data_IF_282059644443
#
_entry.id   IF_282059644443
#
_cell.length_a   1.000
_cell.length_b   1.000
_cell.length_c   1.000
_cell.angle_alpha   90.00
_cell.angle_beta   90.00
_cell.angle_gamma   90.00
#
_symmetry.space_group_name_H-M   'P 1'
#
loop_
_entity.id
_entity.type
_entity.pdbx_description
1 polymer ?
#
# COMPACT_ATOMS: atom_id res chain seq x y z
N UNK A 1 24.63 -11.78 -25.83
CA UNK A 1 25.53 -11.36 -24.02
C UNK A 1 23.57 -10.99 -23.53
N UNK A 2 23.36 -11.84 -22.73
CA UNK A 2 22.34 -11.32 -21.80
C UNK A 2 22.95 -10.94 -20.46
N UNK A 3 22.63 -9.46 -20.79
CA UNK A 3 22.73 -8.87 -19.00
C UNK A 3 22.32 -9.51 -18.29
N UNK A 4 22.50 -10.41 -16.82
CA UNK A 4 21.78 -10.68 -16.03
C UNK A 4 21.43 -9.16 -15.24
N UNK A 5 19.90 -8.61 -15.25
CA UNK A 5 19.75 -7.85 -13.95
C UNK A 5 19.65 -8.87 -13.02
N UNK A 6 20.81 -7.99 -11.72
CA UNK A 6 21.04 -8.13 -10.59
C UNK A 6 19.76 -8.29 -9.96
N UNK A 7 18.54 -7.47 -10.43
CA UNK A 7 17.60 -7.30 -9.52
C UNK A 7 16.73 -8.19 -9.17
N UNK A 8 16.81 -9.30 -10.05
CA UNK A 8 15.81 -10.36 -9.32
C UNK A 8 16.25 -11.62 -8.74
N UNK A 9 17.78 -11.17 -7.95
CA UNK A 9 18.35 -12.29 -6.77
C UNK A 9 18.69 -12.06 -5.79
N UNK A 10 18.62 -10.14 -5.34
CA UNK A 10 18.47 -10.04 -3.99
C UNK A 10 16.91 -10.06 -3.10
N UNK A 11 17.36 -10.29 -2.17
CA UNK A 11 15.88 -11.02 -1.14
C UNK A 11 15.17 -10.10 -0.71
N UNK A 12 13.74 -9.75 -0.90
CA UNK A 12 13.17 -8.57 -0.93
C UNK A 12 12.74 -8.99 0.68
N UNK A 13 13.03 -7.68 1.99
CA UNK A 13 12.83 -7.72 3.11
C UNK A 13 11.71 -7.01 3.27
N UNK A 14 10.78 -6.96 4.56
CA UNK A 14 9.76 -6.42 4.83
C UNK A 14 10.24 -5.12 5.90
N UNK A 15 11.42 -4.46 5.39
CA UNK A 15 11.95 -3.46 5.77
C UNK A 15 13.21 -3.27 5.21
N UNK A 16 13.46 -1.80 5.01
CA UNK A 16 14.69 -1.35 4.38
C UNK A 16 15.65 -0.96 5.01
N UNK A 17 15.27 -0.55 6.35
CA UNK A 17 16.95 0.20 7.34
C UNK A 17 17.02 -0.49 8.05
N UNK A 18 17.76 -1.12 9.04
CA UNK A 18 18.26 -1.47 10.28
C UNK A 18 19.19 -0.94 10.92
N UNK A 19 19.04 -0.30 12.30
CA UNK A 19 20.24 0.45 13.31
C UNK A 19 20.57 -0.34 14.37
N UNK A 20 21.70 -0.87 14.78
CA UNK A 20 21.91 -1.36 15.88
C UNK A 20 22.54 -0.09 17.03
N UNK A 21 22.24 -0.21 18.28
CA UNK A 21 22.13 1.13 19.54
C UNK A 21 22.59 0.09 20.25
N UNK A 22 23.72 1.07 21.29
CA UNK A 22 23.67 0.44 22.98
C UNK A 22 22.96 1.59 23.65
N UNK A 23 21.65 0.78 24.05
CA UNK A 23 20.41 1.54 24.88
C UNK A 23 20.39 1.44 26.39
N UNK A 24 20.64 2.88 26.83
CA UNK A 24 20.25 2.81 28.23
C UNK A 24 19.21 2.13 28.80
N UNK A 25 18.76 1.52 30.46
CA UNK A 25 17.48 1.19 30.57
C UNK A 25 16.79 2.78 30.41
N UNK A 26 15.36 2.39 30.43
CA UNK A 26 14.40 3.86 30.85
C UNK A 26 13.97 4.33 29.83
N UNK A 27 13.52 5.74 29.40
CA UNK A 27 12.90 6.26 28.33
C UNK A 27 13.70 6.59 27.60
N UNK A 28 13.42 6.64 26.23
CA UNK A 28 14.30 6.72 25.01
C UNK A 28 12.96 7.57 24.02
N UNK A 29 13.81 8.69 23.07
CA UNK A 29 12.62 9.26 22.72
C UNK A 29 12.91 9.26 21.35
N UNK A 30 11.80 8.83 20.74
CA UNK A 30 12.47 9.02 19.19
C UNK A 30 11.12 9.65 18.68
N UNK A 31 11.55 10.49 17.31
CA UNK A 31 10.51 11.47 16.92
C UNK A 31 10.68 11.00 15.15
N UNK A 32 9.70 11.49 14.46
CA UNK A 32 9.06 11.76 12.65
C UNK A 32 9.44 12.86 12.41
N UNK A 33 9.57 13.15 11.35
CA UNK A 33 9.12 15.01 10.75
C UNK A 33 8.08 14.65 10.26
N UNK A 34 7.21 15.61 9.90
CA UNK A 34 6.30 16.05 9.01
C UNK A 34 6.46 15.57 7.56
N UNK A 35 5.51 15.24 6.52
CA UNK A 35 5.32 15.51 5.53
C UNK A 35 5.41 16.38 4.87
N UNK A 36 6.57 17.09 4.35
CA UNK A 36 6.08 18.55 3.51
C UNK A 36 5.41 18.08 2.15
N UNK A 37 3.91 18.62 2.19
CA UNK A 37 2.98 18.33 0.62
C UNK A 37 3.70 19.91 0.10
N UNK A 38 4.39 19.47 -0.88
CA UNK A 38 4.50 20.88 -1.82
C UNK A 38 3.33 21.00 -2.58
N UNK A 39 2.23 21.49 -1.48
CA UNK A 39 1.54 22.68 -2.43
C UNK A 39 1.65 24.03 -3.14
N UNK A 40 2.62 23.34 -4.00
CA UNK A 40 2.39 24.64 -5.24
C UNK A 40 0.90 25.24 -6.14
N UNK A 41 0.29 25.37 -5.07
CA UNK A 41 -1.17 26.44 -4.68
C UNK A 41 -0.60 28.58 -5.06
N UNK A 42 -0.62 28.10 -6.37
CA UNK A 42 -0.60 29.88 -6.71
C UNK A 42 -2.15 30.33 -6.71
N UNK A 43 -2.13 30.72 -5.82
CA UNK A 43 -4.00 31.41 -5.58
C UNK A 43 -3.83 32.81 -5.99
N UNK A 44 -4.41 32.92 -6.53
CA UNK A 44 -4.86 34.41 -7.16
C UNK A 44 -5.95 34.75 -6.36
N UNK A 45 -5.79 35.86 -5.52
CA UNK A 45 -6.92 36.05 -4.88
C UNK A 45 -7.95 36.82 -5.73
N UNK A 46 -9.18 36.42 -5.62
CA UNK A 46 -10.86 37.17 -5.50
C UNK A 46 -11.34 36.70 -4.24
N UNK A 47 -12.17 37.70 -3.76
CA UNK A 47 -12.72 37.87 -2.48
C UNK A 47 -14.35 37.22 -2.68
N UNK A 48 -14.50 36.35 -2.15
CA UNK A 48 -15.82 36.17 -1.68
C UNK A 48 -15.97 34.94 -1.21
N UNK A 49 -17.28 35.81 0.09
CA UNK A 49 -18.47 34.81 1.02
C UNK A 49 -17.81 33.35 1.24
N UNK A 50 -18.13 33.30 2.87
CA UNK A 50 -18.18 32.03 4.13
C UNK A 50 -19.46 31.33 3.63
N UNK A 51 -18.53 30.24 3.65
CA UNK A 51 -19.91 29.04 4.04
C UNK A 51 -19.09 27.76 4.49
N UNK A 52 -19.30 27.20 5.69
CA UNK A 52 -18.74 26.36 5.97
C UNK A 52 -19.38 25.00 5.90
N UNK A 53 -18.44 24.53 4.81
CA UNK A 53 -18.14 22.72 4.65
C UNK A 53 -17.41 22.60 5.16
N UNK A 54 -17.61 21.67 6.34
CA UNK A 54 -16.68 20.70 6.78
C UNK A 54 -16.51 19.77 6.07
N UNK A 55 -15.60 19.44 5.23
CA UNK A 55 -15.25 18.44 4.53
C UNK A 55 -14.01 17.79 5.55
N UNK A 56 -14.48 16.72 5.82
CA UNK A 56 -13.69 16.02 6.85
C UNK A 56 -12.95 15.19 5.46
N UNK A 57 -11.65 15.51 5.56
CA UNK A 57 -10.37 14.79 4.59
C UNK A 57 -10.07 13.69 5.25
N UNK A 58 -10.31 12.65 5.44
CA UNK A 58 -9.84 11.63 5.66
C UNK A 58 -8.78 11.12 5.18
N UNK A 59 -7.76 11.68 5.84
CA UNK A 59 -6.36 11.75 5.42
C UNK A 59 -5.89 9.98 5.94
N UNK A 60 -5.68 9.19 4.98
CA UNK A 60 -5.58 7.96 4.93
C UNK A 60 -3.46 8.30 5.33
N UNK A 61 -3.30 8.45 6.94
CA UNK A 61 -2.06 8.29 7.37
C UNK A 61 -1.38 6.65 7.47
N UNK A 62 -0.73 7.17 6.57
CA UNK A 62 0.40 5.76 6.31
C UNK A 62 0.90 5.56 8.10
N UNK A 63 0.51 4.53 8.25
CA UNK A 63 1.42 3.90 8.97
C UNK A 63 2.86 3.29 9.02
N UNK A 64 3.95 4.24 9.41
CA UNK A 64 5.27 3.53 9.47
C UNK A 64 5.42 2.64 10.58
N UNK A 65 5.71 1.13 9.79
CA UNK A 65 5.91 -0.10 10.52
C UNK A 65 7.42 -0.17 11.43
N UNK A 66 8.07 -0.41 12.43
CA UNK A 66 9.03 -0.61 13.33
C UNK A 66 9.04 -1.75 13.68
N UNK A 67 10.42 -2.57 14.08
CA UNK A 67 10.52 -3.53 15.41
C UNK A 67 11.70 -2.97 15.93
N UNK A 68 11.80 -2.87 17.67
CA UNK A 68 12.93 -3.06 18.13
C UNK A 68 13.21 -4.26 19.10
N UNK A 69 14.31 -4.98 19.03
CA UNK A 69 14.67 -6.43 18.89
C UNK A 69 15.71 -6.65 20.14
N UNK A 70 16.24 -7.33 20.96
CA UNK A 70 17.02 -6.68 21.58
C UNK A 70 18.61 -7.91 21.21
N UNK A 71 19.72 -7.74 21.06
CA UNK A 71 20.90 -8.36 20.23
C UNK A 71 21.75 -8.50 21.13
N UNK A 72 22.66 -9.34 21.22
CA UNK A 72 24.05 -9.87 21.62
C UNK A 72 25.02 -8.23 21.43
N UNK A 73 25.58 -7.85 20.37
CA UNK A 73 26.25 -7.36 20.17
C UNK A 73 25.74 -5.81 18.80
N UNK A 74 26.06 -5.04 19.35
CA UNK A 74 25.44 -3.81 18.89
C UNK A 74 26.27 -3.22 17.49
N UNK A 75 26.68 -4.30 16.28
CA UNK A 75 27.21 -4.17 14.85
C UNK A 75 26.76 -4.61 14.16
N UNK A 76 26.76 -4.65 12.84
CA UNK A 76 26.54 -5.48 11.96
C UNK A 76 26.28 -6.24 11.42
N UNK A 77 27.53 -7.02 12.41
CA UNK A 77 27.09 -9.12 12.04
C UNK A 77 26.19 -9.41 13.11
N UNK A 78 25.81 -8.16 14.76
CA UNK A 78 24.45 -8.81 15.08
C UNK A 78 23.06 -7.97 14.31
N UNK A 79 23.24 -7.20 13.11
CA UNK A 79 21.81 -7.36 12.45
C UNK A 79 21.64 -8.07 11.95
N UNK A 80 22.74 -8.51 10.59
CA UNK A 80 22.57 -9.92 10.10
C UNK A 80 22.08 -11.39 11.02
N UNK A 81 22.45 -11.13 12.18
CA UNK A 81 22.06 -12.35 12.85
C UNK A 81 20.25 -12.02 12.77
N UNK A 82 19.92 -11.04 13.00
CA UNK A 82 18.64 -10.42 13.40
C UNK A 82 17.63 -10.76 12.23
N UNK A 83 17.81 -10.94 11.29
CA UNK A 83 17.53 -10.37 9.73
C UNK A 83 16.49 -11.63 9.59
N UNK A 84 16.55 -12.75 9.71
CA UNK A 84 15.17 -13.61 10.05
C UNK A 84 14.29 -13.53 11.16
N UNK A 85 15.05 -13.68 12.55
CA UNK A 85 13.82 -13.23 13.19
C UNK A 85 12.97 -11.64 13.04
N UNK A 86 13.65 -10.95 12.54
CA UNK A 86 13.03 -9.47 11.97
C UNK A 86 11.78 -9.97 10.71
N UNK A 87 11.77 -10.39 10.23
CA UNK A 87 11.31 -10.85 9.46
C UNK A 87 9.79 -11.69 9.59
N UNK A 88 10.27 -12.63 10.20
CA UNK A 88 8.84 -13.05 11.33
C UNK A 88 7.95 -12.29 12.09
N UNK A 89 9.06 -11.28 12.69
CA UNK A 89 8.24 -10.45 13.57
C UNK A 89 7.63 -9.55 12.41
N UNK A 90 8.10 -9.38 11.68
CA UNK A 90 7.08 -7.68 10.40
C UNK A 90 6.55 -8.78 10.04
N UNK A 91 5.90 -10.28 10.15
CA UNK A 91 4.69 -10.71 9.54
C UNK A 91 4.05 -10.96 10.64
N UNK A 92 3.87 -10.61 11.86
CA UNK A 92 2.84 -10.58 12.39
C UNK A 92 1.61 -9.27 12.76
N UNK A 93 0.60 -9.22 13.36
CA UNK A 93 -0.61 -8.31 13.42
C UNK A 93 0.74 -6.95 13.97
N UNK A 94 0.76 -5.76 13.48
CA UNK A 94 1.37 -4.61 14.17
C UNK A 94 0.30 -4.05 15.32
N UNK A 95 1.03 -3.37 16.34
CA UNK A 95 0.59 -3.07 17.44
C UNK A 95 0.47 -1.20 17.08
N UNK A 96 -0.67 -1.19 16.96
CA UNK A 96 -0.64 0.83 16.40
C UNK A 96 -0.39 1.52 17.76
N UNK A 97 0.49 2.69 17.59
CA UNK A 97 0.93 3.60 18.18
C UNK A 97 0.67 5.08 17.56
N UNK A 98 -0.33 5.43 18.74
CA UNK A 98 -0.70 7.02 18.47
C UNK A 98 0.55 8.19 18.67
N UNK A 99 0.48 9.22 18.66
CA UNK A 99 1.36 9.97 18.88
C UNK A 99 1.92 10.23 20.11
N UNK A 100 2.41 10.19 20.71
CA UNK A 100 2.60 10.61 22.26
C UNK A 100 3.05 8.71 22.99
N UNK A 101 2.48 8.14 22.13
CA UNK A 101 2.84 6.73 22.73
C UNK A 101 4.08 6.28 22.82
N UNK A 102 3.77 4.72 23.47
CA UNK A 102 5.02 4.06 24.35
C UNK A 102 5.15 2.75 22.82
N UNK A 103 6.69 2.41 23.08
CA UNK A 103 6.90 1.34 22.37
C UNK A 103 7.86 0.30 23.27
N UNK A 104 7.76 -0.82 23.36
CA UNK A 104 8.51 -2.24 23.74
C UNK A 104 9.22 -2.89 22.71
N UNK A 105 10.64 -3.49 23.15
CA UNK A 105 10.91 -4.38 22.99
C UNK A 105 9.85 -5.64 22.46
N UNK A 106 9.42 -6.05 21.47
CA UNK A 106 8.28 -7.27 21.14
C UNK A 106 8.55 -8.26 20.10
N UNK A 107 7.89 -8.85 20.28
CA UNK A 107 8.00 -10.29 19.23
C UNK A 107 7.10 -9.58 18.35
N UNK A 108 6.13 -8.28 18.11
CA UNK A 108 5.15 -8.09 17.09
C UNK A 108 5.72 -6.64 16.91
N UNK A 109 5.55 -6.44 15.49
CA UNK A 109 5.72 -4.69 14.93
C UNK A 109 5.16 -3.55 15.67
N UNK A 110 5.52 -2.51 15.67
CA UNK A 110 4.84 -1.32 15.72
C UNK A 110 4.41 -0.69 14.42
N UNK A 111 3.27 0.00 14.19
CA UNK A 111 2.84 0.69 13.60
C UNK A 111 2.31 1.98 13.86
N UNK A 112 3.60 2.62 13.91
CA UNK A 112 3.34 4.57 14.22
C UNK A 112 2.34 5.29 13.09
N UNK A 113 1.35 6.06 13.92
CA UNK A 113 0.59 6.73 13.47
C UNK A 113 1.30 7.71 13.37
N UNK A 114 1.20 8.33 11.71
CA UNK A 114 2.37 9.52 11.36
C UNK A 114 1.13 10.70 11.20
N UNK A 115 1.89 11.69 11.73
CA UNK A 115 0.92 12.77 11.71
C UNK A 115 1.72 13.80 10.80
N UNK A 116 1.18 14.77 10.08
CA UNK A 116 1.29 15.88 9.28
C UNK A 116 2.51 16.36 9.68
N UNK A 117 2.65 17.15 10.51
CA UNK A 117 3.75 17.93 11.69
C UNK A 117 4.40 16.97 12.09
N UNK A 118 5.00 15.30 11.59
CA UNK A 118 5.58 14.62 12.53
C UNK A 118 5.06 14.00 14.14
N UNK A 119 5.68 13.06 14.58
CA UNK A 119 5.18 12.40 15.85
C UNK A 119 6.26 12.25 16.69
N UNK A 120 6.05 12.11 17.95
CA UNK A 120 6.91 12.22 19.33
C UNK A 120 6.67 10.85 19.84
N UNK A 121 7.33 9.93 19.78
CA UNK A 121 7.43 8.57 20.69
C UNK A 121 8.19 8.07 21.57
N UNK A 122 7.86 7.57 22.67
CA UNK A 122 8.84 7.46 23.84
C UNK A 122 8.84 5.22 23.75
N UNK A 123 10.21 5.43 23.85
CA UNK A 123 11.12 3.11 23.61
C UNK A 123 10.96 3.69 25.22
N UNK A 124 10.34 2.60 26.01
CA UNK A 124 10.46 1.87 27.24
C UNK A 124 11.77 0.78 27.13
N UNK A 125 12.61 0.63 27.35
CA UNK A 125 13.71 -0.20 27.38
C UNK A 125 13.65 -0.59 28.77
N UNK A 126 13.81 -1.80 28.73
CA UNK A 126 13.22 -2.74 30.19
C UNK A 126 15.11 -2.82 30.42
N UNK A 127 15.82 -3.08 29.77
CA UNK A 127 17.27 -3.39 30.17
C UNK A 127 17.86 -2.82 29.45
N UNK A 128 19.45 -2.00 30.03
CA UNK A 128 19.99 -1.68 29.11
C UNK A 128 20.90 -2.73 28.30
N UNK A 129 21.58 -2.57 26.90
CA UNK A 129 21.98 -3.56 26.30
C UNK A 129 21.83 -2.85 24.95
N UNK A 130 22.50 -4.09 24.18
CA UNK A 130 22.04 -3.82 22.40
C UNK A 130 21.00 -4.12 22.35
N UNK A 131 20.55 -3.13 20.71
CA UNK A 131 18.87 -3.15 20.51
C UNK A 131 19.41 -3.20 18.80
N UNK A 132 18.45 -3.93 18.04
CA UNK A 132 18.48 -3.17 16.74
C UNK A 132 16.83 -2.70 17.00
N UNK A 133 16.67 -1.68 15.64
CA UNK A 133 15.60 -1.28 15.72
C UNK A 133 15.53 -1.57 14.17
N UNK A 134 14.52 -2.44 13.58
CA UNK A 134 14.26 -2.48 12.18
C UNK A 134 12.99 -1.30 11.64
N UNK A 135 13.48 -0.91 10.28
CA UNK A 135 12.14 0.14 9.93
C UNK A 135 11.90 -0.39 8.36
N UNK A 136 10.27 -0.19 7.96
CA UNK A 136 9.90 -0.49 6.94
C UNK A 136 10.62 0.10 5.66
N UNK A 137 10.57 1.41 6.36
CA UNK A 137 11.37 2.80 5.35
C UNK A 137 12.76 3.30 5.97
N UNK A 138 13.25 3.81 4.59
CA UNK A 138 14.58 4.53 4.99
C UNK A 138 14.18 5.41 5.89
N UNK A 139 14.78 5.21 7.37
CA UNK A 139 14.89 7.02 8.35
C UNK A 139 14.77 8.42 7.74
N UNK A 140 15.11 8.79 6.94
CA UNK A 140 15.21 10.17 5.74
C UNK A 140 13.80 9.94 5.46
N UNK A 141 13.34 9.37 5.16
CA UNK A 141 11.61 9.52 3.99
C UNK A 141 10.92 10.13 5.22
N UNK A 142 10.90 9.82 6.86
CA UNK A 142 10.26 9.95 7.90
C UNK A 142 10.19 10.95 8.40
N UNK A 143 12.25 11.36 8.76
CA UNK A 143 12.71 12.34 9.52
C UNK A 143 12.90 11.40 10.68
N UNK A 144 13.07 9.97 10.58
CA UNK A 144 12.86 8.89 11.68
C UNK A 144 14.48 9.45 12.82
N UNK A 145 14.03 9.79 14.10
CA UNK A 145 15.49 9.96 14.98
C UNK A 145 15.17 9.65 16.09
N UNK A 146 16.11 9.10 16.65
CA UNK A 146 16.32 8.84 18.16
C UNK A 146 17.01 9.55 18.89
N UNK A 147 17.15 10.04 20.09
CA UNK A 147 18.34 10.46 20.92
C UNK A 147 19.62 9.77 21.08
N UNK A 148 19.55 8.56 20.38
CA UNK A 148 20.57 8.03 20.62
C UNK A 148 21.16 7.75 19.32
N UNK A 149 22.60 7.70 18.60
CA UNK A 149 22.82 7.28 17.33
C UNK A 149 23.15 6.13 17.29
N UNK A 150 23.05 5.56 15.71
CA UNK A 150 23.37 3.99 16.19
C UNK A 150 25.18 3.52 15.74
N UNK A 151 25.28 2.52 16.41
CA UNK A 151 26.64 2.23 16.49
C UNK A 151 26.92 1.30 15.22
N UNK A 152 25.90 1.02 14.38
CA UNK A 152 25.48 0.22 13.22
C UNK A 152 24.85 0.34 12.64
N UNK A 153 24.83 0.60 10.52
CA UNK A 153 23.58 0.30 10.40
C UNK A 153 23.72 -0.41 9.24
N UNK A 154 22.46 -1.18 8.99
CA UNK A 154 22.34 -1.73 7.30
C UNK A 154 20.81 -1.02 6.19
N UNK A 155 21.25 -1.23 4.87
CA UNK A 155 20.24 -0.97 4.21
C UNK A 155 20.23 -1.99 3.64
N UNK A 156 18.32 -2.11 3.23
CA UNK A 156 18.20 -3.32 2.59
C UNK A 156 17.49 -2.35 0.94
N UNK A 157 17.21 -3.66 0.38
CA UNK A 157 16.67 -3.11 -1.20
C UNK A 157 15.53 -2.40 -0.77
N UNK A 158 15.19 -1.25 -1.67
CA UNK A 158 13.63 -1.02 -1.49
C UNK A 158 12.61 -1.84 -1.19
N UNK A 159 12.23 -2.23 -0.62
CA UNK A 159 10.86 -2.80 -1.15
C UNK A 159 9.90 -1.77 -1.72
N UNK A 160 9.59 -1.68 -3.01
CA UNK A 160 8.60 -1.47 -3.37
C UNK A 160 7.20 -1.72 -2.57
N UNK A 161 6.43 -0.57 -2.18
CA UNK A 161 5.56 -1.27 -1.88
C UNK A 161 4.58 -1.54 -3.24
N UNK A 162 4.19 -2.90 -3.27
CA UNK A 162 3.82 -3.49 -4.37
C UNK A 162 2.54 -2.22 -4.74
N UNK A 163 2.72 -0.98 -5.28
CA UNK A 163 1.25 -0.57 -5.78
C UNK A 163 0.31 -1.42 -5.64
N UNK A 164 -0.67 -1.19 -4.41
CA UNK A 164 -1.72 -2.20 -3.44
C UNK A 164 -2.24 -2.57 -4.66
N UNK A 165 -1.99 -4.15 -4.48
CA UNK A 165 -3.09 -4.88 -5.56
C UNK A 165 -4.56 -5.09 -4.71
N UNK A 166 -5.52 -4.11 -5.98
CA UNK A 166 -6.85 -4.06 -5.55
C UNK A 166 -7.59 -5.21 -5.96
N UNK A 167 -8.89 -5.53 -5.72
CA UNK A 167 -9.58 -5.73 -6.42
C UNK A 167 -11.15 -4.87 -6.58
N UNK A 168 -11.77 -4.58 -7.62
CA UNK A 168 -12.92 -3.66 -7.80
C UNK A 168 -13.57 -4.71 -8.52
N UNK A 169 -14.72 -4.76 -7.81
CA UNK A 169 -15.79 -5.24 -8.08
C UNK A 169 -17.11 -4.02 -8.44
N UNK A 170 -17.65 -4.27 -9.56
CA UNK A 170 -18.52 -3.81 -10.34
C UNK A 170 -20.18 -4.20 -10.69
N UNK A 171 -21.02 -4.16 -10.79
CA UNK A 171 -22.63 -4.84 -10.54
C UNK A 171 -23.74 -3.46 -10.97
N UNK A 172 -24.47 -4.29 -12.13
CA UNK A 172 -25.83 -3.71 -12.71
C UNK A 172 -26.41 -4.40 -13.10
N UNK A 173 -27.65 -4.30 -12.83
CA UNK A 173 -28.90 -4.87 -13.63
C UNK A 173 -28.83 -4.27 -14.87
N UNK A 174 -28.52 -2.94 -15.50
CA UNK A 174 -29.24 -2.39 -16.89
C UNK A 174 -28.39 -2.99 -17.59
N UNK A 175 -28.83 -2.92 -18.79
CA UNK A 175 -28.42 -3.60 -20.45
C UNK A 175 -27.04 -2.93 -20.97
N UNK A 176 -25.82 -3.43 -21.06
CA UNK A 176 -24.81 -3.17 -21.95
C UNK A 176 -24.74 -2.81 -23.21
N UNK A 177 -24.43 -2.42 -23.86
CA UNK A 177 -24.19 -1.84 -25.40
C UNK A 177 -22.84 -2.42 -25.82
N UNK A 178 -22.95 -4.06 -26.48
CA UNK A 178 -21.55 -4.64 -26.18
C UNK A 178 -20.29 -3.83 -27.60
N UNK A 179 -20.63 -3.35 -27.91
CA UNK A 179 -19.56 -2.59 -28.84
C UNK A 179 -18.97 -1.77 -27.92
N UNK A 180 -20.13 -0.71 -27.19
CA UNK A 180 -19.16 0.05 -26.21
C UNK A 180 -18.54 -0.52 -24.99
N UNK A 181 -18.95 -1.69 -24.15
CA UNK A 181 -17.97 -2.66 -23.39
C UNK A 181 -16.55 -2.83 -24.47
N UNK A 182 -16.54 -3.56 -25.11
CA UNK A 182 -15.56 -3.93 -26.23
C UNK A 182 -14.89 -2.72 -26.23
N UNK A 183 -14.73 -1.22 -26.42
CA UNK A 183 -14.64 -0.17 -26.90
C UNK A 183 -13.98 0.43 -25.76
N UNK A 184 -14.62 0.16 -24.60
CA UNK A 184 -14.22 0.20 -23.14
C UNK A 184 -12.58 -0.43 -22.74
N UNK A 185 -12.99 -1.86 -22.51
CA UNK A 185 -12.22 -2.92 -22.05
C UNK A 185 -10.81 -2.63 -23.28
N UNK A 186 -11.08 -2.51 -24.43
CA UNK A 186 -9.71 -2.16 -25.18
C UNK A 186 -9.22 -0.93 -24.73
N UNK A 187 -9.41 -0.13 -24.78
CA UNK A 187 -9.20 1.71 -24.29
C UNK A 187 -8.32 0.82 -22.74
N UNK A 188 -8.94 0.61 -21.84
CA UNK A 188 -8.46 0.31 -20.41
C UNK A 188 -7.39 -0.49 -20.78
N UNK A 189 -7.51 -1.73 -21.18
CA UNK A 189 -5.92 -2.29 -21.82
C UNK A 189 -4.89 -1.65 -21.94
N UNK A 190 -4.99 -0.45 -23.12
CA UNK A 190 -3.96 -0.11 -24.30
C UNK A 190 -3.41 1.41 -23.01
N UNK A 191 -4.17 1.48 -22.00
CA UNK A 191 -3.94 2.65 -21.08
C UNK A 191 -3.54 1.60 -19.33
N UNK A 192 -3.84 0.77 -19.01
CA UNK A 192 -3.63 0.34 -17.60
C UNK A 192 -3.28 -1.15 -17.74
N UNK A 193 -3.50 -1.77 -19.38
CA UNK A 193 -3.00 -3.32 -19.17
C UNK A 193 -1.53 -3.95 -18.32
N UNK A 194 -0.78 -3.24 -17.85
CA UNK A 194 0.38 -3.83 -17.30
C UNK A 194 -0.13 -3.81 -16.03
N UNK A 195 -1.31 -2.98 -15.34
CA UNK A 195 -1.30 -2.58 -13.94
C UNK A 195 -3.10 -3.70 -13.99
N UNK A 196 -3.09 -4.19 -15.00
CA UNK A 196 -4.47 -4.83 -14.62
C UNK A 196 -4.23 -6.73 -14.81
N UNK A 197 -3.87 -7.30 -13.89
CA UNK A 197 -3.39 -8.63 -13.51
C UNK A 197 -4.79 -9.40 -14.05
N UNK A 198 -5.34 -9.12 -13.62
CA UNK A 198 -6.79 -10.67 -13.65
C UNK A 198 -8.04 -9.66 -14.18
N UNK A 199 -8.89 -9.49 -14.91
CA UNK A 199 -10.55 -9.26 -15.49
C UNK A 199 -11.24 -10.56 -15.19
N UNK A 200 -12.69 -10.51 -14.75
CA UNK A 200 -13.55 -11.65 -14.93
C UNK A 200 -15.06 -10.72 -15.09
N UNK A 201 -16.09 -11.62 -15.97
CA UNK A 201 -17.09 -10.70 -15.43
C UNK A 201 -17.94 -11.75 -16.04
N UNK A 202 -19.00 -11.18 -16.10
CA UNK A 202 -20.56 -12.23 -16.79
C UNK A 202 -21.73 -10.78 -17.06
N UNK A 203 -21.44 -10.30 -18.00
CA UNK A 203 -22.08 -9.12 -18.96
C UNK A 203 -23.45 -9.59 -19.26
N UNK A 204 -24.47 -8.46 -18.91
CA UNK A 204 -26.10 -8.73 -19.40
C UNK A 204 -25.92 -7.77 -20.68
N UNK A 205 -26.18 -8.33 -21.95
CA UNK A 205 -25.52 -7.52 -23.11
C UNK A 205 -27.30 -7.34 -23.84
N UNK A 206 -27.52 -6.16 -23.93
CA UNK A 206 -28.45 -5.61 -24.59
C UNK A 206 -28.72 -6.62 -25.73
N UNK A 207 -30.39 -7.22 -25.79
CA UNK A 207 -30.39 -8.14 -27.23
C UNK A 207 -30.48 -9.41 -27.09
N UNK A 208 -29.34 -9.53 -26.24
CA UNK A 208 -28.65 -11.02 -26.24
C UNK A 208 -29.58 -12.04 -24.99
N UNK A 209 -30.45 -13.16 -25.20
CA UNK A 209 -30.83 -13.67 -23.88
C UNK A 209 -29.97 -14.47 -23.26
N UNK A 210 -28.30 -14.93 -23.60
CA UNK A 210 -27.59 -15.46 -23.34
C UNK A 210 -27.04 -14.65 -21.86
N UNK A 211 -25.64 -14.86 -21.41
CA UNK A 211 -24.80 -14.55 -20.31
C UNK A 211 -23.60 -14.42 -21.19
N UNK A 212 -22.83 -13.13 -21.24
CA UNK A 212 -22.00 -13.12 -22.27
C UNK A 212 -21.14 -13.07 -20.75
N UNK A 213 -19.73 -14.53 -20.48
CA UNK A 213 -18.74 -14.20 -20.05
C UNK A 213 -17.57 -13.65 -20.93
N UNK A 214 -16.55 -13.26 -19.75
CA UNK A 214 -15.05 -12.87 -20.63
C UNK A 214 -14.29 -13.03 -19.26
N UNK A 215 -13.22 -13.29 -19.89
CA UNK A 215 -12.12 -13.39 -18.77
C UNK A 215 -10.67 -12.59 -19.57
N UNK A 216 -9.99 -11.58 -18.81
CA UNK A 216 -8.80 -11.44 -18.96
C UNK A 216 -7.67 -11.86 -17.90
N UNK A 217 -6.37 -11.92 -18.67
CA UNK A 217 -5.26 -11.91 -18.02
C UNK A 217 -3.98 -11.02 -18.55
N UNK A 218 -3.04 -10.25 -17.89
CA UNK A 218 -2.34 -8.87 -18.54
C UNK A 218 -3.41 -8.43 -19.51
N UNK A 219 -2.73 -8.35 -20.93
CA UNK A 219 -3.04 -7.78 -22.36
C UNK A 219 -3.85 -8.08 -22.87
N UNK A 220 -4.39 -9.41 -22.47
CA UNK A 220 -5.14 -10.13 -23.55
C UNK A 220 -6.32 -10.19 -22.90
N UNK A 221 -7.93 -10.28 -23.21
CA UNK A 221 -8.89 -10.76 -22.85
C UNK A 221 -9.80 -11.36 -24.29
N UNK A 222 -10.76 -12.25 -23.77
CA UNK A 222 -11.77 -13.34 -24.68
C UNK A 222 -13.23 -12.96 -23.52
N UNK A 223 -13.59 -13.04 -24.44
CA UNK A 223 -15.12 -13.35 -24.61
C UNK A 223 -16.28 -13.98 -25.27
N UNK A 224 -16.73 -14.63 -24.56
CA UNK A 224 -17.93 -15.40 -25.64
C UNK A 224 -19.21 -15.67 -24.59
N UNK A 225 -20.46 -15.81 -25.37
CA UNK A 225 -21.54 -16.01 -25.19
C UNK A 225 -21.59 -17.79 -23.97
N UNK A 226 -22.31 -17.90 -22.78
CA UNK A 226 -22.34 -18.61 -22.09
C UNK A 226 -23.96 -19.15 -22.01
N UNK A 227 -24.53 -20.03 -21.34
CA UNK A 227 -25.81 -20.43 -21.10
C UNK A 227 -26.63 -18.99 -21.02
N UNK A 228 -28.04 -19.81 -21.53
CA UNK A 228 -29.11 -18.73 -21.28
C UNK A 228 -29.37 -17.72 -19.73
N UNK A 229 -29.84 -16.88 -19.69
CA UNK A 229 -30.05 -16.37 -18.46
C UNK A 229 -30.96 -17.17 -17.58
N UNK A 230 -32.81 -17.95 -18.41
CA UNK A 230 -33.07 -18.77 -17.84
C UNK A 230 -34.32 -17.74 -16.71
N UNK A 231 -34.89 -17.93 -15.55
CA UNK A 231 -35.62 -16.84 -14.81
C UNK A 231 -34.95 -16.06 -14.08
N UNK A 232 -33.36 -16.31 -14.20
CA UNK A 232 -32.21 -15.79 -12.99
C UNK A 232 -32.11 -14.14 -13.39
N UNK A 233 -32.41 -13.20 -12.37
CA UNK A 233 -32.08 -12.02 -12.95
C UNK A 233 -31.27 -11.78 -13.33
N UNK A 234 -31.11 -10.52 -14.57
CA UNK A 234 -30.35 -10.36 -15.44
C UNK A 234 -29.44 -9.45 -14.87
N UNK A 235 -27.97 -9.34 -14.84
CA UNK A 235 -27.03 -8.42 -13.74
C UNK A 235 -25.83 -8.65 -14.51
N UNK A 236 -25.12 -7.37 -15.13
CA UNK A 236 -23.89 -7.50 -15.58
C UNK A 236 -23.04 -7.61 -14.02
N UNK A 237 -22.08 -8.48 -13.39
CA UNK A 237 -21.00 -8.82 -12.53
C UNK A 237 -19.00 -8.47 -12.79
N UNK A 238 -18.72 -7.37 -12.76
CA UNK A 238 -17.38 -7.28 -13.46
C UNK A 238 -16.14 -7.80 -12.07
N UNK A 239 -14.95 -8.09 -12.40
CA UNK A 239 -14.12 -7.93 -11.20
C UNK A 239 -13.02 -8.07 -11.69
N UNK A 240 -12.03 -6.45 -10.98
CA UNK A 240 -10.80 -6.37 -11.87
C UNK A 240 -9.91 -6.35 -10.66
N UNK A 241 -8.76 -7.12 -11.12
CA UNK A 241 -7.55 -7.34 -10.10
C UNK A 241 -6.40 -6.47 -10.56
N UNK A 242 -5.20 -6.07 -9.79
CA UNK A 242 -4.56 -5.43 -10.41
C UNK A 242 -4.03 -4.01 -9.52
N UNK A 243 -2.85 -3.32 -10.09
CA UNK A 243 -2.00 -2.61 -9.32
C UNK A 243 -3.05 -0.93 -9.18
N UNK A 244 -2.99 -0.76 -8.29
CA UNK A 244 -3.50 1.47 -8.51
C UNK A 244 -4.60 1.60 -9.70
N UNK A 245 -5.73 0.31 -8.89
CA UNK A 245 -7.00 0.74 -10.03
C UNK A 245 -7.79 1.05 -8.97
N UNK A 246 -8.16 2.37 -9.88
CA UNK A 246 -8.65 3.65 -9.86
C UNK A 246 -10.64 3.02 -9.52
N UNK A 247 -10.84 2.82 -8.63
CA UNK A 247 -12.54 2.67 -8.35
C UNK A 247 -13.44 3.53 -9.18
N UNK A 248 -13.28 5.03 -9.46
CA UNK A 248 -14.07 5.61 -9.67
C UNK A 248 -13.84 5.81 -11.58
N UNK A 249 -12.76 5.87 -11.96
CA UNK A 249 -12.42 5.40 -13.33
C UNK A 249 -13.37 4.21 -13.96
N UNK A 250 -13.25 3.09 -13.41
CA UNK A 250 -13.86 1.75 -13.42
C UNK A 250 -15.02 2.02 -13.63
N UNK A 251 -15.48 2.26 -12.58
CA UNK A 251 -17.11 2.80 -12.47
C UNK A 251 -17.80 3.74 -13.78
N UNK A 252 -17.11 4.50 -13.68
CA UNK A 252 -17.79 5.88 -14.91
C UNK A 252 -17.14 5.04 -16.38
N UNK A 253 -16.43 4.33 -16.62
CA UNK A 253 -16.25 3.99 -17.88
C UNK A 253 -17.18 2.65 -17.93
N UNK A 254 -17.32 1.79 -17.06
CA UNK A 254 -18.91 0.77 -16.96
C UNK A 254 -19.96 1.05 -17.23
N UNK A 255 -20.37 2.56 -16.18
CA UNK A 255 -21.32 3.52 -16.59
C UNK A 255 -21.59 3.97 -18.17
N UNK A 256 -21.22 3.91 -18.78
CA UNK A 256 -20.77 4.61 -19.91
C UNK A 256 -21.15 3.41 -20.90
N UNK A 257 -21.07 2.51 -20.74
CA UNK A 257 -21.41 1.17 -21.54
C UNK A 257 -23.00 0.99 -21.69
N UNK A 258 -23.94 1.15 -20.48
CA UNK A 258 -25.04 1.13 -20.57
C UNK A 258 -25.91 1.72 -22.04
N UNK A 259 -27.03 0.97 -22.33
CA UNK A 259 -27.47 0.58 -23.38
C UNK A 259 -28.46 1.51 -23.95
#
# INVERSE_FOLDING_TARGET
ALTHDKTFLEPQYPFEWAGAFMLPAGRIYMRTGGHDHDHHEEHDHDEHAHEAHAHGHEHSHADLKIALLPMSEATDAGIAALIEPAVRVFAEQAQPVEIGGHLAPLQQPHALEMGCHGGQYCIDVPTAGAYALFCEHAPEEFGLGLTVQPTAQRRFASHHHEEEIRSVGLTDARPLNARKVNDWLSYLLEKRGQDIFRMKGVLNIRGDERRYVFHGVHMMFEGRPDRPWGDAPRSSALVFIGRGLDREELEAGFVNCFA
#
